data_IF_450715140846
#
_entry.id   IF_450715140846
#
_cell.length_a   1.000
_cell.length_b   1.000
_cell.length_c   1.000
_cell.angle_alpha   90.00
_cell.angle_beta   90.00
_cell.angle_gamma   90.00
#
_symmetry.space_group_name_H-M   'P 1'
#
loop_
_entity.id
_entity.type
_entity.pdbx_description
1 polymer ?
#
# COMPACT_ATOMS: atom_id res chain seq x y z
N UNK A 1 1.46 -22.11 3.89
CA UNK A 1 0.68 -20.80 2.86
C UNK A 1 2.34 -20.85 1.94
N UNK A 2 2.43 -20.91 0.86
CA UNK A 2 3.59 -20.63 0.23
C UNK A 2 3.55 -18.89 0.28
N UNK A 3 5.10 -18.47 -0.15
CA UNK A 3 5.20 -16.60 -0.52
C UNK A 3 4.07 -16.31 -1.35
N UNK A 4 3.90 -16.81 -2.48
CA UNK A 4 3.00 -16.26 -3.52
C UNK A 4 1.72 -16.41 -2.95
N UNK A 5 1.11 -17.03 -1.80
CA UNK A 5 -0.63 -16.95 -1.29
C UNK A 5 -0.21 -16.40 -0.18
N UNK A 6 0.54 -15.72 0.38
CA UNK A 6 0.80 -14.61 1.54
C UNK A 6 0.57 -13.08 0.70
N UNK A 7 1.37 -13.42 -0.60
CA UNK A 7 1.42 -11.54 -1.36
C UNK A 7 0.10 -11.72 -1.71
N UNK A 8 -0.78 -12.47 -2.54
CA UNK A 8 -1.62 -12.73 -2.57
C UNK A 8 -3.18 -12.14 -1.81
N UNK A 9 -3.06 -12.85 -0.52
CA UNK A 9 -3.72 -12.40 0.35
C UNK A 9 -3.46 -10.87 0.86
N UNK A 10 -2.51 -10.77 1.07
CA UNK A 10 -2.04 -9.13 1.47
C UNK A 10 -2.30 -7.66 0.04
N UNK A 11 -2.35 -8.74 -1.16
CA UNK A 11 -2.72 -7.56 -2.00
C UNK A 11 -4.19 -7.54 -1.89
N UNK A 12 -4.96 -8.65 -1.34
CA UNK A 12 -6.59 -8.49 -1.16
C UNK A 12 -6.83 -7.43 0.24
N UNK A 13 -6.08 -8.10 0.85
CA UNK A 13 -6.06 -6.80 2.63
C UNK A 13 -6.15 -5.09 1.84
N UNK A 14 -4.66 -4.84 1.22
CA UNK A 14 -4.83 -3.30 0.58
C UNK A 14 -5.73 -3.66 -0.50
N UNK A 15 -6.48 -4.34 -1.32
CA UNK A 15 -7.24 -3.69 -2.04
C UNK A 15 -9.00 -3.60 -1.17
N UNK A 16 -9.25 -4.43 0.01
CA UNK A 16 -9.88 -3.87 0.81
C UNK A 16 -9.54 -2.42 1.38
N UNK A 17 -8.51 -2.24 2.09
CA UNK A 17 -8.32 -1.28 2.56
C UNK A 17 -8.86 0.07 1.67
N UNK A 18 -8.46 0.30 0.16
CA UNK A 18 -8.42 1.24 -0.85
C UNK A 18 -10.13 1.05 -1.14
N UNK A 19 -10.90 0.26 -1.41
CA UNK A 19 -12.20 0.10 -1.60
C UNK A 19 -13.14 0.33 -0.23
N UNK A 20 -12.90 -0.11 1.11
CA UNK A 20 -13.67 0.09 2.26
C UNK A 20 -13.36 1.72 2.94
N UNK A 21 -11.87 2.41 2.63
CA UNK A 21 -11.68 3.67 3.31
C UNK A 21 -11.03 4.47 2.66
N UNK A 22 -10.44 4.80 1.57
CA UNK A 22 -10.43 5.30 0.46
C UNK A 22 -11.91 5.50 -0.28
N UNK A 23 -12.49 4.80 -0.61
CA UNK A 23 -14.04 4.65 -1.28
C UNK A 23 -13.36 4.46 -2.78
N UNK A 24 -12.35 4.09 -3.45
CA UNK A 24 -11.75 3.33 -4.88
C UNK A 24 -10.67 2.32 -4.75
N UNK A 25 -11.11 1.16 -5.40
CA UNK A 25 -10.05 -0.21 -5.78
C UNK A 25 -8.98 0.31 -6.46
N UNK A 26 -7.83 -0.67 -6.77
CA UNK A 26 -7.02 -0.02 -7.67
C UNK A 26 -7.12 -1.18 -8.99
N UNK A 27 -7.31 -0.53 -9.96
CA UNK A 27 -7.19 -1.54 -11.22
C UNK A 27 -6.33 -2.53 -10.94
N UNK A 28 -5.33 -2.55 -11.10
CA UNK A 28 -4.12 -3.95 -10.56
C UNK A 28 -3.08 -3.13 -9.33
N UNK A 29 -2.93 -4.25 -8.79
CA UNK A 29 -2.16 -4.72 -7.37
C UNK A 29 -1.14 -5.48 -7.26
N UNK A 30 -0.03 -5.65 -6.70
CA UNK A 30 0.99 -6.72 -6.79
C UNK A 30 1.75 -6.39 -5.58
N UNK A 31 1.84 -7.37 -4.80
CA UNK A 31 2.36 -7.39 -3.38
C UNK A 31 3.43 -8.42 -3.36
N UNK A 32 4.89 -7.85 -2.55
CA UNK A 32 6.06 -8.21 -2.80
C UNK A 32 6.26 -8.67 -1.69
N UNK A 33 6.93 -9.45 -0.87
CA UNK A 33 7.51 -9.87 0.66
C UNK A 33 9.20 -10.13 0.00
N UNK A 34 9.53 -9.14 0.89
CA UNK A 34 11.09 -9.51 1.41
C UNK A 34 11.89 -8.80 2.69
N UNK A 35 12.51 -10.09 3.22
CA UNK A 35 12.21 -10.15 4.29
C UNK A 35 11.54 -10.08 5.31
N UNK A 36 11.92 -8.45 6.10
CA UNK A 36 11.21 -8.21 6.98
C UNK A 36 9.96 -7.13 6.29
N UNK A 37 10.15 -6.61 4.68
CA UNK A 37 9.29 -5.67 4.27
C UNK A 37 8.05 -6.41 3.68
N UNK A 38 6.80 -5.35 3.20
CA UNK A 38 5.97 -5.80 2.79
C UNK A 38 5.91 -4.56 1.63
N UNK A 39 6.07 -4.83 0.39
CA UNK A 39 5.99 -3.76 -0.89
C UNK A 39 4.58 -4.03 -2.18
N UNK A 40 3.77 -2.77 -1.87
CA UNK A 40 2.67 -3.11 -2.35
C UNK A 40 2.62 -1.86 -3.60
N UNK A 41 2.49 -2.49 -4.18
CA UNK A 41 2.67 -1.56 -5.93
C UNK A 41 1.33 -1.68 -6.68
N UNK A 42 0.44 -0.21 -6.72
CA UNK A 42 -0.96 0.00 -7.43
C UNK A 42 -0.66 0.76 -8.71
N UNK A 43 -0.99 -0.04 -9.89
CA UNK A 43 -0.97 0.64 -11.04
C UNK A 43 -2.27 1.60 -11.41
N UNK A 44 -2.06 2.43 -11.86
CA UNK A 44 -3.21 3.62 -12.60
C UNK A 44 -3.95 3.66 -11.75
N UNK A 45 -3.15 4.22 -10.82
CA UNK A 45 -4.01 5.04 -9.47
C UNK A 45 -4.96 6.53 -9.32
N UNK A 46 -4.08 7.02 -10.27
CA UNK A 46 -4.64 8.73 -10.63
C UNK A 46 -6.04 8.36 -11.08
N UNK A 47 -6.77 8.99 -10.96
CA UNK A 47 -7.94 9.68 -11.64
C UNK A 47 -7.70 10.97 -12.92
N UNK A 48 -8.32 10.62 -13.89
CA UNK A 48 -8.31 11.68 -14.69
C UNK A 48 -8.13 13.05 -14.60
N UNK A 49 -9.25 13.60 -13.43
CA UNK A 49 -9.64 14.78 -12.84
C UNK A 49 -7.68 15.22 -11.68
N UNK A 50 -7.04 14.02 -11.43
CA UNK A 50 -6.02 14.47 -10.54
C UNK A 50 -4.92 14.32 -11.47
N UNK A 51 -4.91 13.70 -12.84
CA UNK A 51 -3.65 13.86 -13.73
C UNK A 51 -3.73 15.43 -13.81
N UNK A 52 -4.54 15.84 -14.20
CA UNK A 52 -4.76 17.09 -14.73
C UNK A 52 -4.41 18.40 -13.22
N UNK A 53 -4.77 18.04 -12.26
CA UNK A 53 -4.47 18.35 -11.61
C UNK A 53 -2.78 18.71 -10.96
N UNK A 54 -2.34 17.65 -11.27
CA UNK A 54 -0.76 17.20 -11.62
C UNK A 54 -0.28 17.80 -12.66
N UNK A 55 -0.74 18.38 -13.57
CA UNK A 55 -0.06 18.98 -14.90
C UNK A 55 0.89 20.00 -14.58
N UNK A 56 0.93 20.86 -13.11
CA UNK A 56 1.85 21.64 -12.57
C UNK A 56 2.56 21.42 -11.70
N UNK A 57 3.18 22.04 -10.70
CA UNK A 57 4.15 22.08 -9.45
C UNK A 57 2.94 22.44 -8.54
N UNK A 58 2.08 23.54 -8.63
CA UNK A 58 1.09 23.67 -7.26
C UNK A 58 0.55 22.34 -6.87
N UNK A 59 -0.40 21.87 -7.99
CA UNK A 59 -0.92 20.90 -8.31
C UNK A 59 -0.39 19.89 -7.75
N UNK A 60 0.88 19.81 -7.84
CA UNK A 60 1.78 17.85 -7.66
C UNK A 60 1.89 18.10 -6.09
N UNK A 61 2.33 19.38 -5.30
CA UNK A 61 2.36 19.45 -4.20
C UNK A 61 1.25 19.38 -3.15
N UNK A 62 -0.22 20.14 -3.83
CA UNK A 62 -1.19 20.02 -3.64
C UNK A 62 -1.85 18.50 -2.91
N UNK A 63 -1.68 18.11 -4.02
CA UNK A 63 -2.14 16.27 -4.49
C UNK A 63 -1.51 15.24 -3.61
N UNK A 64 0.01 15.55 -3.37
CA UNK A 64 1.00 15.02 -2.46
C UNK A 64 0.73 15.02 -1.30
N UNK A 65 0.13 16.43 -0.86
CA UNK A 65 0.10 16.77 0.85
C UNK A 65 -1.54 15.72 1.01
N UNK A 66 -2.32 16.14 0.15
CA UNK A 66 -3.83 15.34 0.43
C UNK A 66 -3.74 14.07 0.89
N UNK A 67 -2.61 13.82 -0.25
CA UNK A 67 -2.49 11.80 -0.61
C UNK A 67 -1.94 11.34 0.60
N UNK A 68 -0.87 11.98 1.45
CA UNK A 68 0.01 11.60 2.57
C UNK A 68 -0.93 12.10 4.35
N UNK A 69 -2.28 12.97 3.89
CA UNK A 69 -3.15 13.32 4.90
C UNK A 69 -4.09 12.13 4.67
N UNK A 70 -4.58 11.49 3.49
CA UNK A 70 -5.58 10.72 3.80
C UNK A 70 -5.29 9.02 4.24
N UNK A 71 -3.63 8.63 3.49
CA UNK A 71 -3.60 7.90 4.37
C UNK A 71 -2.93 7.41 5.54
N UNK A 72 -2.34 8.93 6.16
CA UNK A 72 -1.80 9.01 7.80
C UNK A 72 -3.42 8.25 8.29
N UNK A 73 -4.41 9.42 7.94
CA UNK A 73 -5.52 8.65 8.62
C UNK A 73 -6.36 7.88 8.35
N UNK A 74 -5.95 7.06 7.22
CA UNK A 74 -6.38 5.41 7.14
C UNK A 74 -5.21 4.15 7.83
N UNK A 75 -4.30 4.63 8.30
CA UNK A 75 -2.86 4.19 8.23
C UNK A 75 -3.61 2.98 9.43
N UNK A 76 -4.33 3.10 10.56
CA UNK A 76 -4.58 2.07 12.30
C UNK A 76 -5.32 1.23 10.88
N UNK A 77 -5.79 1.45 10.45
CA UNK A 77 -7.02 0.48 9.44
C UNK A 77 -6.06 -0.67 8.57
N UNK A 78 -5.40 -0.15 7.58
CA UNK A 78 -4.46 -0.88 6.64
C UNK A 78 -3.45 -1.83 7.76
N UNK A 79 -3.14 -0.88 8.44
CA UNK A 79 -2.05 -2.17 10.22
C UNK A 79 -2.91 -3.59 10.62
N UNK A 80 -4.15 -2.99 11.11
CA UNK A 80 -4.99 -4.05 11.38
C UNK A 80 -5.23 -5.49 10.29
N UNK A 81 -5.70 -4.69 9.18
CA UNK A 81 -5.78 -5.67 8.21
C UNK A 81 -4.36 -6.73 7.90
N UNK A 82 -3.08 -5.87 7.74
CA UNK A 82 -2.16 -6.88 7.67
C UNK A 82 -2.09 -7.55 8.67
N UNK A 83 -1.81 -7.20 10.17
CA UNK A 83 -1.17 -7.46 11.47
C UNK A 83 -2.12 -8.70 11.28
N UNK A 84 -3.46 -9.25 11.05
CA UNK A 84 -4.38 -9.88 11.11
C UNK A 84 -4.12 -11.41 10.27
N UNK A 85 -3.16 -10.98 8.91
CA UNK A 85 -2.54 -11.76 8.21
C UNK A 85 -1.23 -12.71 8.37
N UNK A 86 -0.47 -11.64 9.05
CA UNK A 86 0.63 -12.28 9.20
C UNK A 86 1.51 -12.31 10.53
N UNK A 87 0.56 -12.06 11.92
CA UNK A 87 0.72 -11.93 13.12
C UNK A 87 2.24 -11.66 13.48
N UNK A 88 2.56 -10.50 13.11
CA UNK A 88 3.94 -10.26 13.52
C UNK A 88 3.65 -8.23 13.68
N UNK A 89 4.54 -7.17 14.35
CA UNK A 89 4.17 -6.27 14.82
C UNK A 89 5.01 -5.33 13.43
N UNK A 90 4.10 -4.27 13.48
CA UNK A 90 4.53 -3.15 12.08
C UNK A 90 5.18 -2.26 13.07
N UNK A 91 6.28 -1.65 12.19
CA UNK A 91 7.36 -0.95 12.78
C UNK A 91 6.86 0.52 12.10
N UNK A 92 6.78 0.21 11.40
CA UNK A 92 6.32 1.45 10.12
C UNK A 92 5.60 1.73 8.77
N UNK A 93 5.09 2.29 8.02
CA UNK A 93 4.38 2.39 7.03
C UNK A 93 4.10 3.47 6.42
N UNK A 94 4.53 3.30 5.09
CA UNK A 94 4.96 4.89 4.19
C UNK A 94 4.29 4.23 3.16
N UNK A 95 3.05 5.70 2.15
CA UNK A 95 3.20 5.26 0.82
C UNK A 95 3.44 6.59 -0.19
N UNK A 96 3.52 6.43 -0.97
CA UNK A 96 3.77 8.09 -1.75
C UNK A 96 3.20 6.89 -2.86
N UNK A 97 2.83 8.38 -4.32
CA UNK A 97 2.37 7.91 -5.49
C UNK A 97 3.22 9.00 -6.29
N UNK A 98 3.52 8.72 -7.91
CA UNK A 98 4.27 8.88 -8.07
C UNK A 98 3.14 9.86 -9.55
N UNK A 99 3.19 11.11 -9.64
CA UNK A 99 2.45 11.89 -10.82
C UNK A 99 3.06 11.89 -11.60
N UNK A 100 3.88 10.99 -12.26
CA UNK A 100 4.26 10.74 -13.78
C UNK A 100 4.25 9.66 -14.08
N UNK A 101 4.15 8.44 -13.31
CA UNK A 101 3.46 7.24 -13.76
C UNK A 101 1.98 6.35 -13.35
N UNK A 102 1.68 7.71 -12.15
CA UNK A 102 0.05 7.36 -11.76
C UNK A 102 0.34 6.02 -10.93
N UNK A 103 1.23 5.83 -10.21
CA UNK A 103 1.43 4.61 -9.50
C UNK A 103 1.19 4.91 -8.41
N UNK A 104 0.80 4.10 -7.24
CA UNK A 104 1.45 4.03 -5.62
C UNK A 104 2.03 2.95 -5.29
N UNK A 105 3.21 3.55 -4.20
CA UNK A 105 3.87 2.47 -3.80
C UNK A 105 3.20 2.34 -2.11
N UNK A 106 3.30 1.40 -1.56
CA UNK A 106 3.12 1.10 -0.37
C UNK A 106 4.38 0.91 -0.09
N UNK A 107 4.93 0.66 1.29
CA UNK A 107 5.92 0.11 2.33
C UNK A 107 5.18 0.01 3.97
N UNK A 108 5.45 -1.47 4.28
CA UNK A 108 5.27 -1.87 5.24
C UNK A 108 6.54 -2.30 5.85
N UNK A 109 7.22 -1.95 7.21
CA UNK A 109 8.06 -2.50 7.77
C UNK A 109 7.70 -3.31 9.14
N UNK A 110 8.12 -4.80 8.86
CA UNK A 110 7.85 -5.32 9.97
C UNK A 110 9.01 -5.72 11.22
N UNK A 111 8.83 -6.37 13.19
CA UNK A 111 9.71 -6.38 13.48
C UNK A 111 10.36 -7.96 13.16
N UNK A 112 9.52 -8.72 12.42
CA UNK A 112 10.62 -10.18 11.86
C UNK A 112 10.60 -10.27 10.86
N UNK A 113 11.48 -11.02 10.05
CA UNK A 113 11.18 -11.83 8.51
C UNK A 113 10.33 -12.41 8.53
N UNK A 114 9.95 -12.12 7.17
CA UNK A 114 8.39 -12.63 6.92
C UNK A 114 8.41 -14.14 6.42
N UNK A 115 10.15 -13.91 5.21
CA UNK A 115 10.31 -15.12 4.08
C UNK A 115 10.90 -16.11 5.92
N UNK A 116 11.02 -15.76 6.65
CA UNK A 116 11.54 -17.35 7.53
C UNK A 116 10.72 -17.32 8.41
N UNK A 117 9.45 -16.81 8.37
CA UNK A 117 8.41 -17.01 9.41
C UNK A 117 7.31 -18.47 8.57
N UNK A 118 7.77 -18.27 7.05
CA UNK A 118 6.89 -18.86 5.69
C UNK A 118 7.97 -20.02 5.69
N UNK A 119 8.95 -20.23 5.88
CA UNK A 119 9.71 -21.51 5.44
C UNK A 119 9.59 -22.37 6.78
N UNK A 120 9.77 -21.68 7.87
CA UNK A 120 9.90 -22.71 9.06
C UNK A 120 8.35 -23.38 9.07
N UNK A 121 6.99 -23.28 8.13
CA UNK A 121 5.97 -23.99 8.57
C UNK A 121 5.47 -24.52 7.55
#
# INVERSE_FOLDING_TARGET
MTKGQLEAKLSEAVSKFEVEYMGRGPKLIRTYVINDLIIVRLSNFLSPSELKLTDNPQGVELFKKVRSALFEGGRGYLETLITDIIDVAIISTHSDISTKTGEKIIIITTDKNIEQLISKK
#
